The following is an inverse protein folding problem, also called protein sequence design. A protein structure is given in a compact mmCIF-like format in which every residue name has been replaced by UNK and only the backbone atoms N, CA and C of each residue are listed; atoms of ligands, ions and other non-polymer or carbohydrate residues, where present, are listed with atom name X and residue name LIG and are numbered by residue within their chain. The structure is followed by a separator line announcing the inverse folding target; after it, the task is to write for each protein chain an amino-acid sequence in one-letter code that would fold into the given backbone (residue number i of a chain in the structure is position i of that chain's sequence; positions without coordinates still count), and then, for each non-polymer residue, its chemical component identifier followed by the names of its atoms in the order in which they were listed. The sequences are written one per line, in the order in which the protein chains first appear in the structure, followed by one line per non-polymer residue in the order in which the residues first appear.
data_IF_918046298004
#
_entry.id   IF_918046298004
#
_cell.length_a   1.000
_cell.length_b   1.000
_cell.length_c   1.000
_cell.angle_alpha   90.00
_cell.angle_beta   90.00
_cell.angle_gamma   90.00
#
_symmetry.space_group_name_H-M   'P 1'
#
loop_
_entity.id
_entity.type
_entity.pdbx_description
1 polymer ?
#
# COMPACT_ATOMS: atom_id res chain seq x y z
N UNK A 1 6.12 1.70 11.36
CA UNK A 1 6.80 1.23 10.17
C UNK A 1 7.10 -0.26 9.75
N UNK A 2 7.06 -1.09 9.07
CA UNK A 2 7.58 -2.43 8.97
C UNK A 2 9.16 -2.02 8.51
N UNK A 3 9.39 -1.44 8.03
CA UNK A 3 10.63 -1.05 6.93
C UNK A 3 11.55 -0.19 8.27
N UNK A 4 11.19 0.80 8.96
CA UNK A 4 12.09 1.03 9.76
C UNK A 4 12.06 0.08 11.12
N UNK A 5 11.92 -0.84 11.21
CA UNK A 5 11.77 -1.59 12.49
C UNK A 5 12.55 -2.83 12.03
N UNK A 6 12.69 -3.07 10.43
CA UNK A 6 13.53 -3.65 9.55
C UNK A 6 14.83 -3.08 10.04
N UNK A 7 15.17 -2.11 9.54
CA UNK A 7 16.07 -1.15 9.59
C UNK A 7 16.81 -1.07 11.13
N UNK A 8 16.39 -0.84 12.37
CA UNK A 8 16.87 -0.72 13.38
C UNK A 8 17.11 -2.00 13.94
N UNK A 9 16.04 -3.50 13.44
CA UNK A 9 16.99 -4.77 13.98
C UNK A 9 17.98 -4.78 13.33
N UNK A 10 18.58 -4.32 12.23
CA UNK A 10 19.95 -4.97 11.43
C UNK A 10 20.88 -3.71 12.18
N UNK A 11 20.61 -2.81 12.32
CA UNK A 11 21.47 -2.10 13.16
C UNK A 11 22.01 -2.21 14.56
N UNK A 12 20.95 -3.13 15.36
CA UNK A 12 21.23 -3.41 16.85
C UNK A 12 21.35 -4.90 16.81
N UNK A 13 21.72 -5.63 15.54
CA UNK A 13 22.33 -6.74 15.11
C UNK A 13 21.36 -8.06 15.24
N UNK A 14 20.19 -8.00 15.85
CA UNK A 14 19.26 -8.72 15.73
C UNK A 14 19.36 -9.68 14.84
N UNK A 15 19.57 -9.17 13.28
CA UNK A 15 19.20 -10.13 12.22
C UNK A 15 19.94 -11.27 12.42
N UNK A 16 21.32 -10.50 12.53
CA UNK A 16 22.55 -11.49 12.52
C UNK A 16 22.69 -12.36 13.76
N UNK A 17 22.08 -11.99 14.86
CA UNK A 17 21.38 -12.95 15.59
C UNK A 17 20.37 -14.31 15.21
N UNK A 18 19.70 -13.71 14.84
CA UNK A 18 18.54 -15.07 13.94
C UNK A 18 19.74 -15.89 13.23
N UNK A 19 20.14 -15.19 12.40
CA UNK A 19 21.19 -16.19 11.38
C UNK A 19 22.07 -17.33 12.01
N UNK A 20 22.72 -16.64 13.06
CA UNK A 20 23.64 -17.59 14.12
C UNK A 20 22.67 -18.78 14.78
N UNK A 21 21.25 -18.53 15.24
CA UNK A 21 20.39 -19.71 15.54
C UNK A 21 19.93 -20.42 14.04
N UNK A 22 20.13 -20.59 12.98
CA UNK A 22 19.90 -20.85 11.71
C UNK A 22 18.87 -20.83 11.68
N UNK A 23 18.04 -19.43 11.83
CA UNK A 23 16.30 -18.88 11.16
C UNK A 23 16.70 -18.10 10.26
N UNK A 24 15.92 -18.27 9.42
CA UNK A 24 15.88 -17.51 8.10
C UNK A 24 15.08 -15.93 9.02
N UNK A 25 15.72 -15.01 8.44
CA UNK A 25 15.14 -13.29 8.70
C UNK A 25 13.75 -13.34 7.69
N UNK A 26 14.12 -14.01 6.51
CA UNK A 26 12.87 -13.85 5.66
C UNK A 26 11.36 -14.23 6.60
N UNK A 27 11.70 -15.69 6.52
CA UNK A 27 10.71 -16.08 7.39
C UNK A 27 10.00 -16.16 8.73
N UNK A 28 10.95 -15.57 9.59
CA UNK A 28 10.45 -15.09 11.05
C UNK A 28 10.22 -13.70 10.75
N UNK A 29 10.77 -12.63 10.27
CA UNK A 29 10.11 -11.48 10.15
C UNK A 29 9.72 -10.63 9.36
N UNK A 30 9.32 -10.97 7.83
CA UNK A 30 9.38 -10.95 6.86
C UNK A 30 7.67 -10.88 6.49
N UNK A 31 7.82 -12.55 6.53
CA UNK A 31 6.34 -13.36 5.98
C UNK A 31 5.05 -13.31 6.74
N UNK A 32 5.51 -13.41 8.09
CA UNK A 32 3.87 -12.73 8.64
C UNK A 32 3.68 -11.34 8.64
N UNK A 33 4.75 -10.34 8.83
CA UNK A 33 4.19 -8.91 8.00
C UNK A 33 3.66 -8.65 6.68
N UNK A 34 3.97 -9.14 6.07
CA UNK A 34 3.90 -8.86 4.27
C UNK A 34 2.34 -9.78 4.40
N UNK A 35 1.40 -10.94 5.37
CA UNK A 35 1.11 -11.05 5.11
C UNK A 35 -0.13 -10.25 5.91
N UNK A 36 0.06 -9.66 6.99
CA UNK A 36 -1.00 -9.28 7.66
C UNK A 36 -1.25 -8.05 7.27
N UNK A 37 0.15 -7.30 6.22
CA UNK A 37 -0.38 -6.01 5.00
C UNK A 37 -1.43 -6.45 4.31
N UNK A 38 -0.99 -7.54 3.52
CA UNK A 38 -1.96 -8.01 2.47
C UNK A 38 -3.40 -8.29 2.93
N UNK A 39 -3.44 -8.70 4.04
CA UNK A 39 -4.62 -8.59 4.20
C UNK A 39 -5.73 -7.23 5.20
N UNK A 40 -4.53 -6.49 5.43
CA UNK A 40 -4.66 -5.22 5.92
C UNK A 40 -5.64 -4.23 4.87
N UNK A 41 -4.76 -3.93 3.44
CA UNK A 41 -5.09 -3.36 2.26
C UNK A 41 -6.30 -3.16 2.32
N UNK A 42 -6.78 -4.19 2.15
CA UNK A 42 -8.69 -4.24 1.22
C UNK A 42 -8.95 -3.77 2.19
N UNK A 43 -8.89 -3.63 3.49
CA UNK A 43 -9.78 -2.86 4.44
C UNK A 43 -9.70 -1.53 4.48
N UNK A 44 -8.44 -1.23 4.14
CA UNK A 44 -8.08 0.27 4.27
C UNK A 44 -8.53 0.99 3.25
N UNK A 45 -8.74 0.59 1.71
CA UNK A 45 -8.61 0.69 0.77
C UNK A 45 -10.45 1.00 1.35
N UNK A 46 -11.03 0.26 1.32
CA UNK A 46 -12.82 0.91 1.78
C UNK A 46 -12.99 1.62 2.46
N UNK A 47 -11.99 1.73 3.67
CA UNK A 47 -12.22 3.29 4.34
C UNK A 47 -11.75 4.09 3.34
N UNK A 48 -10.81 4.24 3.10
CA UNK A 48 -10.43 5.28 2.44
C UNK A 48 -11.41 5.77 0.83
N UNK A 49 -12.13 5.04 1.13
CA UNK A 49 -13.19 5.46 -0.17
C UNK A 49 -14.22 5.72 0.36
N UNK A 50 -14.58 5.17 1.40
CA UNK A 50 -15.78 5.87 1.60
C UNK A 50 -15.78 7.32 2.42
N UNK A 51 -14.67 7.41 3.15
CA UNK A 51 -14.18 9.07 3.14
C UNK A 51 -13.79 9.71 2.06
N UNK A 52 -13.49 9.56 0.97
CA UNK A 52 -13.23 10.19 -0.15
C UNK A 52 -14.42 10.36 -0.77
N UNK A 53 -15.86 9.38 -0.76
CA UNK A 53 -17.22 10.04 -0.90
C UNK A 53 -17.65 10.80 -0.51
N UNK A 54 -17.36 11.06 1.01
CA UNK A 54 -18.01 11.81 1.81
C UNK A 54 -17.42 13.09 1.67
N UNK A 55 -15.71 13.01 1.66
CA UNK A 55 -15.21 14.51 1.04
C UNK A 55 -16.23 15.25 0.16
N UNK A 56 -16.06 14.29 -1.01
CA UNK A 56 -16.45 14.95 -2.41
C UNK A 56 -18.00 15.23 -2.27
N UNK A 57 -18.70 14.59 -1.03
CA UNK A 57 -20.16 15.02 -0.96
C UNK A 57 -19.94 16.98 -0.42
N UNK A 58 -19.59 16.56 0.37
CA UNK A 58 -19.05 17.98 1.42
C UNK A 58 -18.38 19.53 0.50
N UNK A 59 -17.38 18.98 -0.56
CA UNK A 59 -16.98 19.72 -1.71
C UNK A 59 -18.19 20.07 -2.67
N UNK A 60 -18.60 19.34 -3.01
CA UNK A 60 -19.86 19.56 -4.19
C UNK A 60 -20.99 20.08 -3.56
N UNK A 61 -21.69 19.81 -2.44
CA UNK A 61 -22.62 20.98 -2.05
C UNK A 61 -22.18 21.87 -1.17
N UNK A 62 -21.01 22.47 -0.90
CA UNK A 62 -20.57 23.70 -0.69
C UNK A 62 -20.16 24.75 -1.35
N UNK A 63 -19.41 24.13 -2.62
CA UNK A 63 -18.54 24.55 -3.30
C UNK A 63 -19.23 25.01 -4.83
N UNK A 64 -19.91 24.08 -5.15
CA UNK A 64 -20.72 23.75 -6.69
C UNK A 64 -21.94 23.83 -6.38
N UNK A 65 -22.65 23.73 -5.51
CA UNK A 65 -24.54 23.95 -5.04
C UNK A 65 -24.73 22.84 -5.73
N UNK A 66 -24.14 22.24 -5.91
CA UNK A 66 -25.14 20.76 -6.37
C UNK A 66 -25.96 20.14 -4.81
N UNK A 67 -27.20 19.93 -5.34
CA UNK A 67 -28.02 18.91 -4.29
C UNK A 67 -28.02 17.72 -4.19
N UNK A 68 -28.15 17.83 -2.76
CA UNK A 68 -27.63 16.40 -2.19
C UNK A 68 -28.12 15.50 -2.85
N UNK A 69 -29.34 15.72 -2.84
CA UNK A 69 -30.38 14.33 -4.05
C UNK A 69 -29.65 13.79 -5.03
N UNK A 70 -29.60 14.84 -5.51
CA UNK A 70 -28.14 14.93 -7.19
C UNK A 70 -27.24 14.16 -6.93
N UNK A 71 -25.94 14.50 -6.30
CA UNK A 71 -24.98 13.87 -6.18
C UNK A 71 -25.30 12.22 -5.70
N UNK A 72 -25.97 12.13 -5.19
CA UNK A 72 -26.83 10.76 -4.09
C UNK A 72 -26.66 9.55 -5.39
N UNK A 73 -27.84 10.52 -6.36
CA UNK A 73 -28.44 9.58 -7.06
C UNK A 73 -27.25 9.20 -8.29
N UNK A 74 -26.54 10.81 -8.45
CA UNK A 74 -25.08 10.21 -9.20
C UNK A 74 -23.81 9.52 -8.66
N UNK A 75 -23.81 9.32 -7.11
CA UNK A 75 -22.63 8.50 -6.92
C UNK A 75 -23.09 6.96 -6.96
N UNK A 76 -24.30 6.88 -6.59
CA UNK A 76 -25.23 5.60 -7.04
C UNK A 76 -25.04 5.30 -8.32
N UNK A 77 -25.18 6.06 -9.41
CA UNK A 77 -24.97 5.55 -10.85
C UNK A 77 -23.94 4.99 -11.62
N UNK A 78 -22.74 6.28 -10.60
CA UNK A 78 -20.97 6.54 -10.90
C UNK A 78 -21.04 4.89 -10.52
N UNK A 79 -20.60 4.40 -9.21
CA UNK A 79 -20.37 3.77 -8.00
C UNK A 79 -20.67 2.67 -8.55
N UNK A 80 -20.28 1.52 -9.81
CA UNK A 80 -20.71 -0.08 -9.79
C UNK A 80 -19.84 -0.56 -8.75
N UNK A 81 -20.92 -1.97 -8.24
CA UNK A 81 -20.40 -2.55 -7.45
C UNK A 81 -18.94 -3.08 -8.24
N UNK A 82 -18.86 -3.52 -9.17
CA UNK A 82 -17.96 -3.91 -10.11
C UNK A 82 -16.81 -2.88 -9.81
N UNK A 83 -16.90 -1.81 -10.17
CA UNK A 83 -15.50 -1.02 -9.73
C UNK A 83 -15.37 -0.74 -8.66
N UNK A 84 -15.54 -0.95 -7.61
CA UNK A 84 -15.23 -0.92 -6.37
C UNK A 84 -14.59 -2.26 -5.71
N UNK A 85 -14.92 -3.49 -6.24
CA UNK A 85 -14.09 -4.25 -6.49
C UNK A 85 -13.14 -4.54 -6.90
N UNK A 86 -13.23 -3.94 -7.86
CA UNK A 86 -11.46 -3.31 -9.07
C UNK A 86 -10.97 -2.77 -8.19
N UNK A 87 -11.21 -1.18 -7.25
CA UNK A 87 -10.54 -0.59 -6.78
C UNK A 87 -9.84 -1.46 -5.83
N UNK A 88 -10.58 -2.02 -4.87
CA UNK A 88 -9.78 -3.11 -3.74
C UNK A 88 -9.15 -3.52 -4.22
N UNK A 89 -9.69 -4.94 -5.10
CA UNK A 89 -7.76 -5.57 -5.57
C UNK A 89 -6.95 -4.70 -5.85
N UNK A 90 -7.18 -3.67 -6.68
CA UNK A 90 -6.40 -3.06 -7.24
C UNK A 90 -5.45 -2.14 -5.63
N UNK A 91 -5.79 -2.00 -5.00
CA UNK A 91 -5.39 -1.29 -3.68
C UNK A 91 -4.14 -2.73 -2.98
N UNK A 92 -5.27 -4.12 -2.75
CA UNK A 92 -4.25 -4.96 -2.40
C UNK A 92 -2.87 -5.40 -3.11
N UNK A 93 -3.01 -5.17 -4.11
CA UNK A 93 -2.13 -4.98 -5.37
C UNK A 93 -0.76 -4.19 -5.43
N UNK A 94 -1.32 -2.70 -5.06
CA UNK A 94 -0.28 -1.85 -4.17
C UNK A 94 0.43 -2.00 -3.30
N UNK A 95 -0.28 -2.16 -2.47
CA UNK A 95 0.16 -2.44 -0.60
C UNK A 95 0.78 -3.63 -0.92
N UNK A 96 0.64 -4.61 -1.49
CA UNK A 96 1.47 -6.05 -1.38
C UNK A 96 2.99 -5.48 -1.90
N UNK A 97 3.13 -4.67 -3.24
CA UNK A 97 4.25 -4.29 -3.74
C UNK A 97 4.98 -3.01 -2.39
N UNK A 98 4.47 -2.10 -2.27
CA UNK A 98 4.98 -1.47 -1.33
C UNK A 98 5.41 -2.16 0.13
N UNK A 99 4.99 -3.09 0.23
CA UNK A 99 5.15 -3.94 1.55
C UNK A 99 6.58 -4.54 1.16
N UNK A 100 6.54 -5.59 0.31
CA UNK A 100 7.67 -6.43 -0.68
C UNK A 100 8.63 -5.32 -0.60
N UNK A 101 9.12 -3.98 -1.19
CA UNK A 101 9.63 -3.09 -1.04
C UNK A 101 10.51 -2.45 -0.02
N UNK A 102 9.59 -2.35 1.19
CA UNK A 102 9.99 -1.58 2.34
C UNK A 102 10.64 -2.64 2.66
N UNK A 103 10.15 -4.12 2.77
CA UNK A 103 10.80 -4.99 3.34
C UNK A 103 12.52 -5.65 2.59
N UNK A 104 12.72 -5.33 1.30
CA UNK A 104 13.73 -5.91 1.08
C UNK A 104 14.14 -4.87 1.13
N UNK A 105 14.34 -3.48 1.34
CA UNK A 105 15.22 -2.40 1.23
C UNK A 105 15.67 -2.22 3.42
N UNK A 106 14.77 -2.94 3.95
CA UNK A 106 14.88 -2.82 5.08
C UNK A 106 15.64 -3.55 5.47
N UNK A 107 16.06 -4.82 4.69
CA UNK A 107 16.47 -6.16 5.12
C UNK A 107 17.96 -5.46 4.58
N UNK A 108 18.46 -4.70 3.31
CA UNK A 108 19.43 -4.25 2.92
C UNK A 108 20.42 -3.03 3.59
N UNK A 109 19.57 -2.91 4.75
CA UNK A 109 20.24 -1.42 4.97
C UNK A 109 21.51 -1.36 5.74
N UNK A 110 22.32 -0.55 5.82
CA UNK A 110 23.44 -0.55 6.62
C UNK A 110 23.36 -0.78 8.13
N UNK A 111 24.03 -0.81 9.43
CA UNK A 111 24.39 -0.92 10.53
C UNK A 111 24.65 0.85 11.36
N UNK A 112 24.30 1.83 10.29
CA UNK A 112 24.16 3.21 11.08
C UNK A 112 22.93 3.61 11.08
N UNK A 113 22.54 4.81 11.96
CA UNK A 113 21.42 5.72 11.76
C UNK A 113 21.15 5.84 10.32
N UNK A 114 22.30 6.44 9.67
CA UNK A 114 22.26 7.26 8.67
C UNK A 114 21.74 6.49 7.21
N UNK A 115 22.38 4.89 7.58
CA UNK A 115 21.86 4.11 6.59
C UNK A 115 20.30 3.49 6.59
N UNK A 116 19.85 3.76 7.85
CA UNK A 116 18.54 3.44 8.17
C UNK A 116 17.77 4.35 7.07
N UNK A 117 17.84 5.57 7.30
CA UNK A 117 17.94 6.95 6.99
C UNK A 117 17.63 7.07 5.42
N UNK A 118 18.99 6.34 4.57
CA UNK A 118 18.90 6.00 3.09
C UNK A 118 18.27 5.38 2.62
N UNK A 119 18.10 3.74 3.26
CA UNK A 119 17.65 2.57 3.31
C UNK A 119 15.77 2.98 3.48
N UNK A 120 15.34 4.02 4.22
CA UNK A 120 14.11 4.12 4.49
C UNK A 120 13.53 5.49 2.73
N UNK A 121 14.48 6.04 2.53
CA UNK A 121 14.15 6.89 0.96
C UNK A 121 14.42 6.08 -0.27
N UNK A 122 15.32 5.47 0.02
CA UNK A 122 15.21 4.15 -1.54
C UNK A 122 13.98 3.28 -1.09
N UNK A 123 13.41 3.19 0.00
CA UNK A 123 12.48 1.91 0.02
C UNK A 123 11.15 2.66 -0.80
N UNK A 124 10.71 4.21 -0.18
CA UNK A 124 10.04 5.06 -0.56
C UNK A 124 9.90 4.84 -2.45
N UNK A 125 10.92 5.77 -2.84
CA UNK A 125 11.16 5.75 -4.27
C UNK A 125 10.90 4.19 -4.74
N UNK A 126 11.67 3.19 -4.61
CA UNK A 126 11.87 1.92 -5.76
C UNK A 126 9.36 1.72 -5.15
N UNK A 127 9.26 1.88 -4.12
CA UNK A 127 7.64 1.51 -3.98
C UNK A 127 6.84 2.20 -5.08
N UNK A 128 7.39 3.84 -5.02
CA UNK A 128 6.77 4.79 -5.87
C UNK A 128 6.53 4.16 -7.60
N UNK A 129 8.03 3.68 -8.21
CA UNK A 129 8.15 3.16 -9.08
C UNK A 129 7.43 1.86 -9.71
N UNK A 130 7.38 1.11 -8.79
CA UNK A 130 6.48 -0.50 -8.42
C UNK A 130 4.89 0.16 -8.47
N UNK A 131 4.35 0.50 -7.96
CA UNK A 131 3.04 1.06 -8.01
C UNK A 131 2.48 1.96 -9.52
N UNK A 132 3.79 2.92 -9.91
CA UNK A 132 3.75 3.67 -11.24
C UNK A 132 3.48 2.26 -12.54
N UNK A 133 4.52 1.58 -12.40
CA UNK A 133 4.58 0.36 -13.61
C UNK A 133 3.24 -0.52 -13.52
N UNK A 134 3.08 -0.99 -12.12
CA UNK A 134 1.83 -1.93 -11.71
C UNK A 134 0.87 -1.21 -12.26
N UNK A 135 -0.29 0.26 -11.76
CA UNK A 135 -0.86 0.50 -12.16
C UNK A 135 -1.37 0.84 -13.99
N UNK A 136 0.33 1.51 -14.38
CA UNK A 136 0.06 1.17 -16.12
C UNK A 136 -0.44 0.17 -16.73
N UNK A 137 0.08 -1.23 -16.26
CA UNK A 137 -0.26 -3.02 -16.64
C UNK A 137 -1.42 -3.07 -16.34
N UNK A 138 -1.60 -2.71 -15.06
CA UNK A 138 -3.27 -3.11 -14.37
C UNK A 138 -4.16 -2.60 -15.62
N UNK A 139 -4.00 -1.08 -15.30
CA UNK A 139 -4.82 -0.37 -15.92
C UNK A 139 -4.92 -0.94 -17.46
N UNK A 140 -4.18 -1.20 -18.50
CA UNK A 140 -4.28 -1.60 -19.70
C UNK A 140 -4.80 -3.02 -19.76
N UNK A 141 -4.29 -3.74 -19.19
CA UNK A 141 -5.51 -5.30 -18.60
C UNK A 141 -6.54 -4.81 -18.46
N UNK A 142 -6.85 -4.23 -17.72
CA UNK A 142 -8.36 -4.18 -17.02
C UNK A 142 -9.45 -3.11 -18.53
N UNK A 143 -8.86 -2.50 -18.97
CA UNK A 143 -9.37 -1.75 -20.19
C UNK A 143 -9.45 -2.97 -21.51
N UNK A 144 -8.49 -3.82 -21.28
CA UNK A 144 -8.64 -4.96 -22.64
C UNK A 144 -9.99 -6.19 -22.21
N UNK A 145 -9.73 -5.86 -20.72
CA UNK A 145 -11.22 -7.00 -20.46
C UNK A 145 -12.31 -6.59 -20.38
N UNK A 146 -12.48 -4.94 -20.40
CA UNK A 146 -13.34 -4.20 -20.66
C UNK A 146 -14.29 -4.21 -18.89
N UNK A 147 -13.20 -4.29 -18.17
CA UNK A 147 -13.87 -4.09 -16.96
C UNK A 147 -13.97 -2.10 -16.45
#
# INVERSE_FOLDING_TARGET
CIRDRLGTMQVNEEIDALKTLGISAVDFLVLPRLLALITMMPLLTLYSGLIGVAAGFTVATLVFDIGAFEYYHQTIRALDLRQFGVGVFKGTIYGSLVAFAGCLRGIQCGRSAQAVGEATTSAVVTSILLIVVAASVLTIMFYKLGI
#
